data_IF_859121356499
#
_entry.id   IF_859121356499
#
_cell.length_a   1.000
_cell.length_b   1.000
_cell.length_c   1.000
_cell.angle_alpha   90.00
_cell.angle_beta   90.00
_cell.angle_gamma   90.00
#
_symmetry.space_group_name_H-M   'P 1'
#
loop_
_entity.id
_entity.type
_entity.pdbx_description
1 polymer ?
#
# COMPACT_ATOMS: atom_id res chain seq x y z
N UNK A 1 5.87 -31.33 -10.09
CA UNK A 1 6.05 -31.22 -8.75
C UNK A 1 6.58 -30.10 -8.22
N UNK A 2 7.27 -29.59 -9.59
CA UNK A 2 8.32 -28.19 -9.26
C UNK A 2 7.38 -27.14 -8.83
N UNK A 3 6.42 -26.49 -9.61
CA UNK A 3 5.51 -25.49 -9.53
C UNK A 3 4.40 -25.93 -8.19
N UNK A 4 4.16 -26.99 -7.99
CA UNK A 4 3.26 -27.46 -7.07
C UNK A 4 4.15 -27.03 -5.12
N UNK A 5 5.73 -27.36 -5.30
CA UNK A 5 6.44 -27.31 -4.33
C UNK A 5 6.43 -25.66 -4.19
N UNK A 6 6.31 -24.81 -5.19
CA UNK A 6 6.89 -23.74 -5.21
C UNK A 6 5.60 -22.38 -4.74
N UNK A 7 4.29 -23.22 -5.37
CA UNK A 7 3.09 -23.11 -4.24
C UNK A 7 2.95 -22.86 -3.30
N UNK A 8 3.01 -24.08 -2.84
CA UNK A 8 3.32 -24.80 -1.27
C UNK A 8 4.61 -23.63 -0.73
N UNK A 9 5.16 -23.32 -1.07
CA UNK A 9 6.24 -22.43 -0.09
C UNK A 9 5.37 -21.02 -0.44
N UNK A 10 5.49 -20.53 -1.62
CA UNK A 10 4.73 -19.16 -1.45
C UNK A 10 3.48 -19.02 -0.48
N UNK A 11 2.31 -19.94 -0.62
CA UNK A 11 1.59 -20.40 0.61
C UNK A 11 2.06 -20.41 1.72
N UNK A 12 2.40 -21.23 2.32
CA UNK A 12 3.39 -20.96 3.35
C UNK A 12 3.90 -19.46 4.00
N UNK A 13 5.09 -19.39 3.25
CA UNK A 13 5.16 -17.72 3.54
C UNK A 13 4.33 -16.39 3.71
N UNK A 14 3.41 -16.71 2.65
CA UNK A 14 1.94 -15.76 2.60
C UNK A 14 1.78 -15.49 4.04
N UNK A 15 1.30 -16.95 4.59
CA UNK A 15 0.31 -17.34 6.13
C UNK A 15 1.35 -17.46 6.87
N UNK A 16 2.53 -16.87 6.96
CA UNK A 16 3.54 -16.87 8.61
C UNK A 16 3.63 -15.33 7.96
N UNK A 17 3.48 -14.39 7.07
CA UNK A 17 3.61 -13.21 7.21
C UNK A 17 2.57 -12.45 7.59
N UNK A 18 1.31 -13.24 7.19
CA UNK A 18 0.05 -12.42 7.70
C UNK A 18 0.09 -12.90 9.70
N UNK A 19 0.52 -14.24 9.53
CA UNK A 19 0.42 -14.27 11.46
C UNK A 19 1.53 -13.31 11.62
N UNK A 20 2.52 -13.02 11.32
CA UNK A 20 3.11 -11.88 11.59
C UNK A 20 2.43 -10.80 11.95
N UNK A 21 1.98 -9.58 11.01
CA UNK A 21 1.36 -8.72 11.12
C UNK A 21 0.03 -8.77 12.19
N UNK A 22 -0.42 -9.85 12.09
CA UNK A 22 -1.99 -9.86 13.27
C UNK A 22 -1.22 -9.80 14.56
N UNK A 23 0.11 -10.48 14.94
CA UNK A 23 0.51 -10.71 16.57
C UNK A 23 0.75 -9.21 16.52
N UNK A 24 1.59 -8.64 15.83
CA UNK A 24 2.14 -6.75 16.08
C UNK A 24 0.98 -6.05 16.16
N UNK A 25 -0.12 -6.28 15.43
CA UNK A 25 -1.02 -5.12 15.83
C UNK A 25 -1.99 -5.93 16.68
N UNK A 26 -2.05 -7.14 17.45
CA UNK A 26 -2.42 -7.61 18.16
C UNK A 26 -1.77 -6.99 19.84
N UNK A 27 -0.42 -6.90 19.38
CA UNK A 27 0.78 -6.19 20.98
C UNK A 27 0.60 -4.67 20.87
N UNK A 28 -0.20 -4.25 19.76
CA UNK A 28 -0.07 -2.53 19.80
C UNK A 28 -1.45 -2.01 20.35
N UNK A 29 -2.40 -2.90 19.76
CA UNK A 29 -3.77 -2.84 20.19
C UNK A 29 -4.22 -1.28 21.30
N UNK A 30 -4.69 -0.05 20.98
CA UNK A 30 -4.80 0.19 21.93
C UNK A 30 -6.47 0.62 22.29
N UNK A 31 -7.14 0.78 23.22
CA UNK A 31 -8.79 0.77 23.66
C UNK A 31 -9.65 1.60 22.90
N UNK A 32 -8.84 2.67 22.50
CA UNK A 32 -9.66 4.46 22.06
C UNK A 32 -8.41 5.22 21.42
N UNK A 33 -9.06 5.36 20.27
CA UNK A 33 -8.14 6.39 19.49
C UNK A 33 -8.96 7.85 19.38
N UNK A 34 -9.37 8.54 19.99
CA UNK A 34 -10.19 9.76 19.09
C UNK A 34 -9.45 10.26 17.90
N UNK A 35 -8.30 10.03 17.24
CA UNK A 35 -7.65 10.81 16.36
C UNK A 35 -6.83 9.71 15.76
N UNK A 36 -6.65 9.43 14.48
CA UNK A 36 -5.57 8.18 13.89
C UNK A 36 -4.36 9.29 12.78
N UNK A 37 -3.23 9.17 12.83
CA UNK A 37 -2.43 9.48 11.91
C UNK A 37 -2.00 7.89 11.33
N UNK A 38 -2.06 8.31 10.19
CA UNK A 38 -1.30 6.88 9.05
C UNK A 38 -0.23 7.26 8.56
N UNK A 39 0.89 6.97 8.44
CA UNK A 39 2.35 6.74 7.39
C UNK A 39 2.27 5.85 6.74
N UNK A 40 2.10 6.58 5.02
CA UNK A 40 2.16 5.59 4.11
C UNK A 40 3.93 5.08 3.85
N UNK A 41 4.10 3.87 3.73
CA UNK A 41 5.53 3.44 3.32
C UNK A 41 5.53 2.70 2.23
N UNK A 42 5.44 2.85 0.92
CA UNK A 42 5.99 2.16 -0.37
C UNK A 42 5.92 1.78 -0.97
N UNK A 43 6.39 0.67 -1.87
CA UNK A 43 7.62 0.65 -3.19
C UNK A 43 7.03 2.43 -4.25
N UNK A 44 7.86 3.17 -4.25
CA UNK A 44 8.07 3.83 -5.64
C UNK A 44 7.87 3.28 -7.20
N UNK A 45 7.59 4.22 -8.38
CA UNK A 45 7.44 3.84 -9.15
C UNK A 45 8.40 2.96 -9.73
N UNK A 46 8.34 1.45 -10.14
CA UNK A 46 9.97 1.17 -11.09
C UNK A 46 9.46 0.74 -12.60
N UNK A 47 10.64 0.79 -13.00
CA UNK A 47 10.98 1.20 -14.31
C UNK A 47 12.04 0.04 -14.60
N UNK A 48 11.69 -0.85 -15.35
CA UNK A 48 13.30 -1.97 -15.66
C UNK A 48 13.21 -2.47 -17.16
N UNK A 49 14.16 -3.10 -17.46
CA UNK A 49 14.48 -3.41 -18.73
C UNK A 49 13.12 -4.40 -19.21
N UNK A 50 12.63 -5.28 -18.72
CA UNK A 50 11.92 -6.23 -18.14
C UNK A 50 11.00 -6.84 -17.34
N UNK A 51 9.55 -5.97 -17.63
CA UNK A 51 8.42 -5.49 -16.47
C UNK A 51 7.70 -6.77 -16.32
N UNK A 52 7.43 -7.48 -14.55
CA UNK A 52 6.71 -8.41 -14.69
C UNK A 52 5.23 -7.78 -14.12
N UNK A 53 4.53 -8.83 -14.07
CA UNK A 53 3.02 -8.48 -13.37
C UNK A 53 3.26 -7.35 -11.95
N UNK A 54 4.27 -8.12 -11.32
CA UNK A 54 4.64 -7.32 -9.81
C UNK A 54 4.81 -5.47 -10.15
N UNK A 55 5.63 -5.51 -11.06
CA UNK A 55 5.63 -3.82 -11.23
C UNK A 55 4.62 -3.43 -12.07
N UNK A 56 3.90 -3.89 -12.58
CA UNK A 56 2.27 -3.31 -13.01
C UNK A 56 1.55 -2.70 -11.65
N UNK A 57 1.23 -4.12 -10.80
CA UNK A 57 0.42 -3.78 -9.28
C UNK A 57 1.70 -2.56 -8.78
N UNK A 58 2.41 -2.62 -8.64
CA UNK A 58 3.16 -1.19 -7.57
C UNK A 58 3.06 -0.05 -8.85
N UNK A 59 2.85 -0.30 -9.71
CA UNK A 59 3.41 1.06 -10.68
C UNK A 59 1.81 1.95 -11.01
N UNK A 60 0.29 0.69 -10.75
CA UNK A 60 -0.69 1.55 -10.88
C UNK A 60 -0.82 1.85 -9.30
N UNK A 61 -0.35 1.01 -8.06
CA UNK A 61 -0.47 1.76 -6.87
C UNK A 61 -0.53 3.32 -7.12
N UNK A 62 1.41 3.36 -7.32
CA UNK A 62 1.29 4.91 -7.48
C UNK A 62 0.66 6.09 -8.40
N UNK A 63 -0.14 4.99 -9.06
CA UNK A 63 -0.65 6.04 -10.47
C UNK A 63 -2.10 6.77 -9.52
N UNK A 64 -2.38 5.61 -8.96
CA UNK A 64 -3.97 5.82 -8.10
C UNK A 64 -3.63 6.51 -7.02
N UNK A 65 -2.67 7.01 -6.21
CA UNK A 65 -2.01 7.80 -5.45
C UNK A 65 -1.80 9.04 -5.24
N UNK A 66 -1.36 9.24 -7.15
CA UNK A 66 -0.48 10.04 -7.78
C UNK A 66 -1.90 11.00 -8.06
N UNK A 67 -3.04 10.13 -7.94
CA UNK A 67 -4.71 10.52 -8.70
C UNK A 67 -5.31 11.01 -7.56
N UNK A 68 -5.20 10.69 -6.54
CA UNK A 68 -5.88 10.69 -5.07
C UNK A 68 -4.82 12.09 -4.59
N UNK A 69 -3.65 12.50 -5.13
CA UNK A 69 -2.95 13.52 -4.31
C UNK A 69 -2.98 14.89 -5.53
N UNK A 70 -3.24 14.52 -6.71
CA UNK A 70 -3.43 15.59 -7.59
C UNK A 70 -5.11 16.14 -7.27
N UNK A 71 -6.22 15.42 -7.30
CA UNK A 71 -7.21 15.73 -6.80
C UNK A 71 -7.37 16.70 -5.52
N UNK A 72 -7.18 16.59 -4.28
CA UNK A 72 -6.73 16.43 -3.18
C UNK A 72 -6.55 17.96 -3.47
N UNK A 73 -4.92 18.67 -3.96
CA UNK A 73 -4.51 19.50 -3.81
C UNK A 73 -5.35 20.04 -4.83
N UNK A 74 -5.88 19.68 -6.16
CA UNK A 74 -6.57 20.40 -6.74
C UNK A 74 -7.74 21.17 -5.68
N UNK A 75 -8.27 20.38 -5.08
CA UNK A 75 -9.53 21.14 -4.58
C UNK A 75 -9.14 21.92 -3.18
N UNK A 76 -8.40 21.82 -2.74
CA UNK A 76 -7.56 22.87 -1.60
C UNK A 76 -7.17 24.30 -2.28
N UNK A 77 -7.01 24.15 -3.69
CA UNK A 77 -6.89 25.51 -3.97
C UNK A 77 -8.26 26.01 -4.51
N UNK A 78 -8.72 24.99 -5.16
CA UNK A 78 -9.94 25.73 -5.57
C UNK A 78 -10.72 26.55 -4.43
N UNK A 79 -10.87 25.89 -3.07
CA UNK A 79 -11.63 26.45 -1.58
C UNK A 79 -10.91 27.53 -1.37
N UNK A 80 -9.62 27.35 -1.57
CA UNK A 80 -8.81 28.84 -1.32
C UNK A 80 -9.12 29.95 -2.24
N UNK A 81 -9.18 29.90 -3.64
CA UNK A 81 -9.75 30.72 -4.79
C UNK A 81 -10.77 31.16 -4.23
N UNK A 82 -12.12 30.80 -3.45
CA UNK A 82 -13.55 31.08 -3.15
C UNK A 82 -13.57 31.75 -1.29
N UNK A 83 -12.58 31.23 -1.06
CA UNK A 83 -12.50 31.99 0.38
C UNK A 83 -11.92 33.60 0.49
N UNK A 84 -10.44 33.70 -0.79
CA UNK A 84 -10.85 34.91 -1.77
C UNK A 84 -11.58 35.31 -2.31
#
# INVERSE_FOLDING_TARGET
AYYARDALCKNMYSRLFSWVVSRINKSIKKHTQKKVMGVLDIYGFEIFEDNSFEQFIINYCNEKLQQIFIEMTLKEEQEEYVRE
#
